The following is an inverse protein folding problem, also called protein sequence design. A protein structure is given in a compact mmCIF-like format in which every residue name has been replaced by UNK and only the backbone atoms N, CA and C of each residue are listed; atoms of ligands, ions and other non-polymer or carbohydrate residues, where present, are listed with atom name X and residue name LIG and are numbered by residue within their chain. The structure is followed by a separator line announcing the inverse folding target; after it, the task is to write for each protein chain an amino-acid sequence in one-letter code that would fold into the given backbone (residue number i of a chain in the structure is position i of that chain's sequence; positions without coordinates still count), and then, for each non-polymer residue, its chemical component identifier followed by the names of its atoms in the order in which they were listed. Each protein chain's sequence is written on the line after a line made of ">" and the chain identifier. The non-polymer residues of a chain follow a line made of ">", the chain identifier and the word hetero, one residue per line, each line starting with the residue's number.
data_IF_044369073257
#
_entry.id   IF_044369073257
#
_cell.length_a   1.000
_cell.length_b   1.000
_cell.length_c   1.000
_cell.angle_alpha   90.00
_cell.angle_beta   90.00
_cell.angle_gamma   90.00
#
_symmetry.space_group_name_H-M   'P 1'
#
loop_
_entity.id
_entity.type
_entity.pdbx_description
1 polymer ?
#
# COMPACT_ATOMS: atom_id res chain seq x y z
N UNK A 1 3.73 9.94 22.24
CA UNK A 1 3.35 8.70 21.41
C UNK A 1 3.39 8.76 20.00
N UNK A 2 3.72 8.50 19.47
CA UNK A 2 3.63 8.30 17.31
C UNK A 2 2.86 6.54 17.19
N UNK A 3 2.83 6.73 15.89
CA UNK A 3 2.01 5.88 15.57
C UNK A 3 2.81 5.45 14.39
N UNK A 4 3.36 4.06 14.09
CA UNK A 4 3.94 3.52 13.35
C UNK A 4 3.04 3.24 11.99
N UNK A 5 1.69 2.75 12.11
CA UNK A 5 1.09 2.99 11.22
C UNK A 5 0.28 4.31 10.69
N UNK A 6 -0.15 4.07 9.20
CA UNK A 6 -0.93 5.21 8.95
C UNK A 6 -2.34 5.19 9.01
N UNK A 7 -2.19 6.44 9.79
CA UNK A 7 -4.35 6.83 10.09
C UNK A 7 -5.02 6.23 8.74
N UNK A 8 -6.03 5.72 9.59
CA UNK A 8 -7.28 4.60 8.68
C UNK A 8 -7.48 5.53 7.99
N UNK A 9 -8.25 7.07 7.97
CA UNK A 9 -8.50 7.46 6.77
C UNK A 9 -7.72 7.72 5.65
N UNK A 10 -6.30 8.17 6.11
CA UNK A 10 -5.37 8.13 4.85
C UNK A 10 -5.46 6.67 3.62
N UNK A 11 -5.30 5.33 4.94
CA UNK A 11 -5.32 3.93 4.78
C UNK A 11 -6.64 3.59 4.13
N UNK A 12 -7.61 3.88 3.94
CA UNK A 12 -8.97 4.65 3.84
C UNK A 12 -8.43 4.77 1.83
N UNK A 13 -8.40 6.27 2.09
CA UNK A 13 -7.83 6.58 0.77
C UNK A 13 -7.52 6.08 -0.12
N UNK A 14 -6.50 5.39 0.22
CA UNK A 14 -5.37 4.60 -0.64
C UNK A 14 -5.97 3.56 -1.29
N UNK A 15 -6.84 2.67 -0.26
CA UNK A 15 -7.94 1.54 -0.68
C UNK A 15 -8.42 2.06 -1.53
N UNK A 16 -9.57 2.78 -1.27
CA UNK A 16 -10.65 3.56 -2.40
C UNK A 16 -9.57 3.68 -3.72
N UNK A 17 -8.67 4.25 -3.85
CA UNK A 17 -8.07 4.63 -5.24
C UNK A 17 -7.37 3.55 -6.00
N UNK A 18 -6.77 2.53 -4.53
CA UNK A 18 -6.33 1.08 -5.41
C UNK A 18 -7.54 0.27 -5.85
N UNK A 19 -8.77 0.22 -4.99
CA UNK A 19 -9.72 -0.50 -5.97
C UNK A 19 -10.23 0.06 -6.85
N UNK A 20 -10.38 1.43 -7.34
CA UNK A 20 -10.78 2.06 -8.66
C UNK A 20 -10.04 1.72 -9.82
N UNK A 21 -8.69 2.01 -9.46
CA UNK A 21 -7.53 1.70 -10.37
C UNK A 21 -7.57 0.14 -10.88
N UNK A 22 -7.38 -1.13 -10.25
CA UNK A 22 -7.50 -2.21 -10.18
C UNK A 22 -8.72 -2.99 -10.73
N UNK A 23 -9.86 -2.22 -10.51
CA UNK A 23 -11.17 -2.99 -10.00
C UNK A 23 -11.09 -3.52 -8.93
N UNK A 24 -12.73 -4.48 -8.89
CA UNK A 24 -12.60 -5.08 -7.36
C UNK A 24 -12.23 -6.24 -7.63
N UNK A 25 -12.33 -7.37 -8.90
CA UNK A 25 -11.46 -8.57 -8.65
C UNK A 25 -10.42 -8.69 -8.50
N UNK A 26 -9.17 -8.19 -8.87
CA UNK A 26 -7.90 -7.45 -8.84
C UNK A 26 -7.50 -7.19 -7.73
N UNK A 27 -8.10 -5.79 -7.26
CA UNK A 27 -8.14 -5.50 -6.02
C UNK A 27 -8.54 -6.67 -4.67
N UNK A 28 -9.44 -7.53 -4.88
CA UNK A 28 -9.78 -8.15 -3.80
C UNK A 28 -8.92 -9.77 -4.04
N UNK A 29 -8.59 -10.08 -5.11
CA UNK A 29 -7.30 -11.25 -5.66
C UNK A 29 -5.84 -10.58 -4.29
N UNK A 30 -5.27 -9.58 -4.35
CA UNK A 30 -3.62 -8.99 -4.35
C UNK A 30 -4.29 -8.00 -2.31
N UNK A 31 -4.89 -7.47 -2.63
CA UNK A 31 -5.25 -5.71 -1.93
C UNK A 31 -6.03 -6.07 -0.26
N UNK A 32 -7.12 -7.45 -0.36
CA UNK A 32 -7.84 -7.36 0.91
C UNK A 32 -6.88 -7.38 1.93
N UNK A 33 -7.48 -6.62 2.94
CA UNK A 33 -6.65 -6.55 4.49
C UNK A 33 -5.03 -6.30 4.57
N UNK A 34 -4.53 -5.20 3.02
CA UNK A 34 -3.57 -4.89 3.01
C UNK A 34 -3.45 -3.55 4.19
N UNK A 35 -2.49 -3.36 4.57
CA UNK A 35 -2.03 -2.27 5.57
C UNK A 35 -0.67 -1.85 5.16
N UNK A 36 -1.15 -0.16 4.97
CA UNK A 36 0.36 0.87 5.17
C UNK A 36 1.03 0.94 6.91
N UNK A 37 2.17 0.01 6.91
CA UNK A 37 3.15 -0.05 8.22
C UNK A 37 3.54 1.13 8.82
N UNK A 38 4.44 1.93 7.78
CA UNK A 38 4.40 3.14 7.72
C UNK A 38 5.33 3.58 6.90
N UNK A 39 6.02 4.76 6.62
CA UNK A 39 6.32 5.75 6.09
C UNK A 39 8.17 6.31 6.34
N UNK A 40 9.14 5.68 6.13
CA UNK A 40 10.33 6.52 6.57
C UNK A 40 11.40 6.67 5.02
N UNK A 41 11.68 7.60 5.14
CA UNK A 41 12.68 8.17 4.55
C UNK A 41 12.38 7.52 3.02
N UNK A 42 11.39 8.20 2.59
CA UNK A 42 10.69 8.54 1.09
C UNK A 42 10.21 6.79 0.83
N UNK A 43 10.37 5.67 2.05
CA UNK A 43 10.45 3.88 1.87
C UNK A 43 8.63 4.05 2.78
N UNK A 44 7.76 3.10 1.49
CA UNK A 44 6.19 2.48 2.14
C UNK A 44 6.73 1.52 2.28
N UNK A 45 6.09 1.19 3.42
CA UNK A 45 6.15 -0.05 4.00
C UNK A 45 4.90 -0.81 4.00
N UNK A 46 4.27 -1.74 3.43
CA UNK A 46 2.84 -2.29 3.63
C UNK A 46 2.96 -4.11 3.65
N UNK A 47 1.76 -4.34 4.10
CA UNK A 47 1.38 -6.07 4.33
C UNK A 47 0.73 -6.21 3.48
N UNK A 48 0.64 -7.60 2.87
CA UNK A 48 -0.36 -8.40 2.01
C UNK A 48 -0.27 -9.46 2.64
N UNK A 49 -1.13 -10.23 2.08
CA UNK A 49 -1.42 -11.83 2.20
C UNK A 49 -0.13 -12.51 1.92
N UNK A 50 0.38 -13.25 2.77
CA UNK A 50 1.75 -14.06 1.97
C UNK A 50 1.71 -14.43 0.55
N UNK A 51 0.35 -15.01 0.17
CA UNK A 51 0.87 -15.62 -1.41
C UNK A 51 0.63 -14.46 -2.23
N UNK A 52 0.45 -13.03 -1.82
CA UNK A 52 0.44 -12.30 -3.14
C UNK A 52 1.31 -11.20 -2.60
N UNK A 53 2.87 -11.22 -1.87
CA UNK A 53 3.77 -10.51 -1.55
C UNK A 53 4.68 -10.01 -2.83
N UNK A 54 4.83 -11.24 -3.57
CA UNK A 54 5.57 -11.25 -4.74
C UNK A 54 5.00 -10.77 -5.92
N UNK A 55 3.94 -10.67 -6.12
CA UNK A 55 3.66 -10.04 -6.98
C UNK A 55 2.84 -8.77 -7.06
N UNK A 56 2.98 -8.46 -5.50
CA UNK A 56 2.26 -7.23 -5.55
C UNK A 56 3.93 -6.37 -5.54
N UNK A 57 4.49 -6.77 -5.03
CA UNK A 57 5.97 -6.08 -5.18
C UNK A 57 6.34 -5.70 -6.26
N UNK A 58 6.50 -7.31 -7.08
CA UNK A 58 6.55 -6.53 -8.85
C UNK A 58 5.85 -6.06 -9.92
N UNK A 59 4.58 -6.34 -9.79
CA UNK A 59 3.61 -5.48 -10.63
C UNK A 59 2.91 -4.47 -9.92
N UNK A 60 3.35 -3.70 -8.41
CA UNK A 60 2.26 -2.67 -8.39
C UNK A 60 2.29 -1.91 -7.01
N UNK A 61 4.19 -2.33 -6.73
CA UNK A 61 5.05 -1.23 -5.86
C UNK A 61 4.90 0.22 -6.98
N UNK A 62 5.25 0.41 -8.15
CA UNK A 62 4.98 1.48 -8.71
C UNK A 62 4.20 1.96 -8.57
N UNK A 63 2.37 1.84 -8.52
CA UNK A 63 1.04 1.99 -8.59
C UNK A 63 0.77 2.36 -7.19
N UNK A 64 1.69 1.86 -6.58
CA UNK A 64 1.13 2.03 -4.76
C UNK A 64 2.14 3.33 -4.50
N UNK A 65 3.59 3.66 -4.94
CA UNK A 65 3.85 5.11 -4.72
C UNK A 65 3.46 5.92 -5.44
N UNK A 66 2.90 5.67 -6.64
CA UNK A 66 2.07 6.76 -7.09
C UNK A 66 0.88 7.38 -6.38
N UNK A 67 -0.15 6.13 -5.84
CA UNK A 67 -1.41 6.57 -5.74
C UNK A 67 -1.01 7.59 -3.93
N UNK A 68 0.47 6.19 -3.37
CA UNK A 68 0.14 7.39 -2.28
C UNK A 68 0.83 8.64 -2.37
N UNK A 69 1.79 8.75 -2.89
CA UNK A 69 2.23 10.25 -2.94
C UNK A 69 1.31 11.09 -3.47
N UNK A 70 0.42 11.02 -4.12
CA UNK A 70 -0.80 12.05 -4.50
C UNK A 70 -1.89 12.05 -3.58
N UNK A 71 -2.16 11.39 -2.31
CA UNK A 71 -2.74 11.40 -1.76
C UNK A 71 -2.23 11.47 -0.33
N UNK A 72 -0.96 11.31 -0.29
CA UNK A 72 -0.22 11.85 1.22
C UNK A 72 0.30 13.29 1.22
N UNK A 73 0.54 13.57 -0.41
CA UNK A 73 1.48 14.77 -0.75
C UNK A 73 2.76 14.64 0.41
N UNK A 74 3.76 13.38 -0.07
CA UNK A 74 4.69 12.76 0.15
C UNK A 74 5.34 12.24 -0.82
N UNK A 75 6.82 12.21 -0.48
CA UNK A 75 7.17 11.67 -1.44
C UNK A 75 7.89 10.03 -1.37
N UNK A 76 7.31 9.39 -2.58
CA UNK A 76 7.86 8.07 -2.18
C UNK A 76 8.90 6.80 -3.22
N UNK A 77 10.14 6.91 -2.42
CA UNK A 77 11.13 6.67 -3.74
C UNK A 77 11.18 5.19 -3.75
N UNK A 78 10.38 4.44 -2.37
CA UNK A 78 10.41 3.38 -2.80
C UNK A 78 9.38 2.07 -1.96
N UNK A 79 9.03 0.94 -2.42
CA UNK A 79 7.88 0.52 -1.64
C UNK A 79 8.58 -0.64 -1.26
N UNK A 80 7.90 -1.08 0.27
CA UNK A 80 9.13 -2.73 0.54
C UNK A 80 7.30 -3.33 0.51
N UNK A 81 7.19 -4.06 0.24
CA UNK A 81 5.71 -5.34 0.53
C UNK A 81 6.50 -6.56 1.24
N UNK A 82 6.03 -7.19 2.69
CA UNK A 82 6.12 -7.43 3.37
C UNK A 82 4.79 -8.90 3.40
N UNK A 83 4.82 -9.83 4.37
CA UNK A 83 3.59 -11.03 4.38
C UNK A 83 2.93 -10.21 5.48
N UNK A 84 1.76 -10.23 6.03
CA UNK A 84 0.86 -10.50 6.84
C UNK A 84 1.55 -11.34 7.96
N UNK A 85 1.72 -10.63 9.27
CA UNK A 85 2.27 -11.33 10.28
C UNK A 85 0.80 -12.56 10.86
#
# INVERSE_FOLDING_TARGET
>A
MHQSKLQKVRQEAIQARLNYFLGADEYDRLFVGFEILHIENEVLTLSVRPACTGEVQDKYSWHIAIVAEALLKQAIRKVIVIALG
#
